data_IF_960667717778
#
_entry.id   IF_960667717778
#
_cell.length_a   1.000
_cell.length_b   1.000
_cell.length_c   1.000
_cell.angle_alpha   90.00
_cell.angle_beta   90.00
_cell.angle_gamma   90.00
#
_symmetry.space_group_name_H-M   'P 1'
#
loop_
_entity.id
_entity.type
_entity.pdbx_description
1 polymer ?
#
# COMPACT_ATOMS: atom_id res chain seq x y z
N UNK A 1 -49.85 -19.45 -26.49
CA UNK A 1 -49.42 -18.04 -26.52
C UNK A 1 -47.82 -17.87 -26.31
N UNK A 2 -46.72 -17.62 -27.37
CA UNK A 2 -45.44 -17.07 -26.63
C UNK A 2 -45.46 -15.63 -27.04
N UNK A 3 -44.80 -14.76 -25.58
CA UNK A 3 -44.26 -13.94 -25.58
C UNK A 3 -42.80 -13.62 -26.13
N UNK A 4 -42.51 -12.97 -26.64
CA UNK A 4 -41.85 -12.46 -28.01
C UNK A 4 -40.56 -11.56 -26.80
N UNK A 5 -39.49 -11.86 -27.85
CA UNK A 5 -37.90 -11.39 -26.91
C UNK A 5 -37.92 -9.93 -27.35
N UNK A 6 -38.20 -8.78 -26.46
CA UNK A 6 -37.21 -7.18 -26.56
C UNK A 6 -35.90 -7.27 -26.86
N UNK A 7 -35.38 -7.12 -27.98
CA UNK A 7 -33.74 -6.82 -28.29
C UNK A 7 -33.64 -5.35 -27.45
N UNK A 8 -33.03 -4.94 -27.10
CA UNK A 8 -32.16 -3.60 -27.11
C UNK A 8 -30.91 -3.43 -27.39
N UNK A 9 -30.35 -3.02 -28.41
CA UNK A 9 -29.31 -2.17 -28.84
C UNK A 9 -29.50 -1.35 -28.54
N UNK A 10 -28.01 -0.69 -27.20
CA UNK A 10 -27.73 0.55 -27.69
C UNK A 10 -26.39 0.80 -27.40
N UNK A 11 -25.85 1.54 -28.21
CA UNK A 11 -24.37 1.80 -28.89
C UNK A 11 -23.60 2.47 -28.11
N UNK A 12 -22.71 1.87 -28.15
CA UNK A 12 -21.18 2.35 -27.86
C UNK A 12 -21.05 4.13 -28.29
N UNK A 13 -21.10 4.79 -28.29
CA UNK A 13 -20.21 5.91 -28.82
C UNK A 13 -19.97 7.39 -28.20
N UNK A 14 -18.85 7.73 -27.36
CA UNK A 14 -18.84 9.17 -27.64
C UNK A 14 -18.52 9.62 -26.14
N UNK A 15 -17.38 9.04 -25.34
CA UNK A 15 -16.92 10.01 -24.22
C UNK A 15 -15.55 10.89 -24.04
N UNK A 16 -15.16 10.55 -25.77
CA UNK A 16 -13.84 11.63 -26.07
C UNK A 16 -14.19 13.21 -26.43
N UNK A 17 -14.94 13.82 -26.22
CA UNK A 17 -15.09 15.01 -27.11
C UNK A 17 -15.42 16.03 -25.64
N UNK A 18 -14.79 15.85 -24.64
CA UNK A 18 -15.12 16.88 -23.05
C UNK A 18 -14.06 17.88 -23.10
N UNK A 19 -12.88 17.41 -23.39
CA UNK A 19 -12.04 18.82 -22.67
C UNK A 19 -10.80 18.72 -23.65
N UNK A 20 -11.26 19.59 -24.59
CA UNK A 20 -9.94 20.40 -25.41
C UNK A 20 -10.94 21.94 -25.53
N UNK A 21 -10.32 22.53 -24.10
CA UNK A 21 -10.61 24.10 -24.80
C UNK A 21 -9.32 24.56 -24.51
N UNK A 22 -9.22 25.84 -25.47
CA UNK A 22 -8.13 26.92 -26.03
C UNK A 22 -7.34 27.55 -24.51
N UNK A 23 -6.10 27.60 -24.78
CA UNK A 23 -4.55 28.79 -24.39
C UNK A 23 -5.43 30.06 -24.68
N UNK A 24 -5.82 31.24 -23.74
CA UNK A 24 -5.34 32.25 -23.79
C UNK A 24 -4.86 32.86 -23.22
N UNK A 25 -3.60 33.45 -23.34
CA UNK A 25 -2.80 34.27 -22.64
C UNK A 25 -3.14 36.14 -22.23
N UNK A 26 -2.86 36.36 -20.83
CA UNK A 26 -3.25 37.99 -20.94
C UNK A 26 -2.75 38.00 -19.27
N UNK A 27 -2.46 39.18 -19.21
CA UNK A 27 -1.17 39.65 -18.58
C UNK A 27 -1.31 40.74 -17.79
N UNK A 28 -0.60 40.19 -16.59
CA UNK A 28 0.53 41.60 -15.42
C UNK A 28 -0.46 42.42 -14.03
N UNK A 29 0.94 41.97 -12.73
CA UNK A 29 0.68 43.18 -11.99
C UNK A 29 -0.43 42.70 -10.56
N UNK A 30 0.11 42.67 -9.18
CA UNK A 30 1.06 43.67 -8.80
C UNK A 30 1.72 42.84 -7.49
N UNK A 31 2.82 43.48 -6.94
CA UNK A 31 3.49 43.22 -5.68
C UNK A 31 2.91 44.04 -4.67
N UNK A 32 3.04 43.13 -3.44
CA UNK A 32 3.32 43.79 -2.12
C UNK A 32 3.65 42.61 -1.39
N UNK A 33 4.59 43.05 -0.88
CA UNK A 33 5.80 42.67 0.55
C UNK A 33 5.28 43.14 1.64
N UNK A 34 4.58 41.93 3.16
CA UNK A 34 4.82 42.67 4.47
C UNK A 34 5.45 41.68 4.72
N UNK A 35 6.26 42.87 5.57
CA UNK A 35 7.45 42.04 6.69
C UNK A 35 6.85 42.73 7.72
N UNK A 36 6.98 41.74 8.77
CA UNK A 36 6.95 42.50 10.36
C UNK A 36 7.34 41.49 11.23
N UNK A 37 8.65 42.23 11.72
CA UNK A 37 9.56 41.47 12.85
C UNK A 37 8.86 41.57 14.24
N UNK A 38 9.06 40.83 15.19
CA UNK A 38 9.16 41.31 16.72
C UNK A 38 8.97 39.77 17.38
N UNK A 39 9.91 39.18 17.99
CA UNK A 39 10.88 39.28 19.44
C UNK A 39 11.91 38.34 19.89
N UNK A 40 12.99 38.39 19.94
CA UNK A 40 14.29 37.33 20.26
C UNK A 40 13.79 37.97 22.13
N UNK A 41 13.53 36.67 22.78
CA UNK A 41 13.45 37.17 24.62
C UNK A 41 14.34 35.87 24.76
N UNK A 42 16.16 35.89 24.60
CA UNK A 42 16.80 35.51 25.56
C UNK A 42 16.83 35.94 27.33
N UNK A 43 16.99 34.73 27.53
CA UNK A 43 17.90 34.52 29.04
C UNK A 43 17.72 33.45 29.94
N UNK A 44 18.72 32.80 30.30
CA UNK A 44 18.96 31.92 31.58
C UNK A 44 19.97 30.41 31.25
N UNK A 45 20.80 30.56 31.06
CA UNK A 45 21.69 29.49 31.58
C UNK A 45 22.02 29.39 32.79
N UNK A 46 21.27 27.71 33.20
CA UNK A 46 21.63 27.49 34.69
C UNK A 46 22.23 25.72 34.29
N UNK A 47 23.40 25.47 33.89
CA UNK A 47 23.86 24.44 34.14
C UNK A 47 24.38 24.09 35.51
N UNK A 48 23.61 22.78 35.80
CA UNK A 48 23.52 21.87 37.11
C UNK A 48 24.75 21.03 36.96
N UNK A 49 25.79 21.29 37.19
CA UNK A 49 27.03 20.26 36.82
C UNK A 49 26.59 19.47 38.01
N UNK A 50 26.49 18.03 37.71
CA UNK A 50 26.20 16.95 39.21
C UNK A 50 27.13 15.65 38.81
N UNK A 51 28.50 15.73 39.38
CA UNK A 51 29.28 14.96 38.87
C UNK A 51 29.41 13.71 39.56
N UNK A 52 29.50 12.66 38.59
CA UNK A 52 30.36 11.10 39.01
C UNK A 52 29.49 9.94 40.13
N UNK A 53 28.90 9.38 39.87
CA UNK A 53 28.42 8.06 40.95
C UNK A 53 29.23 7.10 39.93
N UNK A 54 30.38 6.54 39.92
CA UNK A 54 31.10 5.12 39.55
C UNK A 54 30.59 4.14 40.57
N UNK A 55 29.78 2.95 39.76
CA UNK A 55 30.35 1.55 40.04
C UNK A 55 29.47 0.50 39.07
N UNK A 56 30.07 -0.16 38.84
CA UNK A 56 29.86 -1.45 37.45
C UNK A 56 28.52 -1.98 37.82
N UNK A 57 27.68 -2.32 36.79
CA UNK A 57 27.47 -3.25 35.96
C UNK A 57 27.16 -3.55 34.97
N UNK A 58 28.10 -4.27 34.34
CA UNK A 58 28.32 -5.01 33.43
C UNK A 58 27.21 -6.57 33.34
N UNK A 59 26.42 -6.36 32.66
CA UNK A 59 25.87 -7.32 31.92
C UNK A 59 25.41 -6.67 30.27
N UNK A 60 25.70 -6.88 29.42
CA UNK A 60 25.69 -8.14 27.80
C UNK A 60 24.46 -6.74 27.29
N UNK A 61 25.61 -5.50 26.70
CA UNK A 61 25.10 -5.31 25.52
C UNK A 61 26.02 -5.89 24.48
N UNK A 62 25.89 -7.06 23.94
CA UNK A 62 26.33 -7.60 23.13
C UNK A 62 25.08 -6.84 21.96
N UNK A 63 25.37 -5.90 21.63
CA UNK A 63 24.33 -5.67 19.97
C UNK A 63 25.20 -6.97 18.83
N UNK A 64 24.52 -7.56 18.60
CA UNK A 64 24.30 -8.41 17.65
C UNK A 64 23.97 -7.31 16.66
N UNK A 65 24.47 -6.98 15.93
CA UNK A 65 24.33 -6.20 14.80
C UNK A 65 24.02 -6.95 13.35
N UNK A 66 22.54 -7.52 13.63
CA UNK A 66 21.69 -8.53 12.81
C UNK A 66 21.36 -7.58 12.19
N UNK A 67 22.12 -7.47 10.72
CA UNK A 67 21.29 -5.98 9.77
C UNK A 67 19.59 -6.35 9.60
N UNK A 68 18.52 -6.25 9.82
CA UNK A 68 17.15 -6.61 9.90
C UNK A 68 16.86 -6.21 8.26
N UNK A 69 16.81 -7.38 7.60
CA UNK A 69 16.92 -7.39 6.35
C UNK A 69 15.25 -7.90 6.16
N UNK A 70 14.58 -6.83 6.40
CA UNK A 70 12.99 -7.08 5.79
C UNK A 70 12.58 -7.74 4.55
N UNK A 71 12.85 -8.45 4.57
CA UNK A 71 12.73 -9.41 3.17
C UNK A 71 10.92 -9.35 2.96
N UNK A 72 10.03 -8.14 2.72
CA UNK A 72 8.65 -8.26 2.45
C UNK A 72 8.97 -8.18 0.95
N UNK A 73 7.65 -7.81 0.60
CA UNK A 73 7.27 -8.08 -1.10
C UNK A 73 7.48 -6.25 -1.71
N UNK A 74 8.19 -5.87 -2.69
CA UNK A 74 8.92 -4.69 -3.17
C UNK A 74 8.23 -4.25 -4.42
N UNK A 75 7.46 -3.38 -4.57
CA UNK A 75 6.49 -2.98 -5.65
C UNK A 75 6.95 -1.44 -6.27
N UNK A 76 6.98 -1.64 -7.85
CA UNK A 76 7.77 -0.73 -8.67
C UNK A 76 6.38 -0.29 -9.55
N UNK A 77 6.52 0.43 -10.49
CA UNK A 77 5.71 0.83 -11.63
C UNK A 77 6.37 0.37 -12.79
N UNK A 78 5.86 -0.59 -13.88
CA UNK A 78 7.43 -0.68 -14.87
C UNK A 78 5.90 -0.43 -16.09
N UNK A 79 6.78 0.16 -17.21
CA UNK A 79 5.67 0.37 -18.41
C UNK A 79 6.04 -1.19 -18.97
N UNK A 80 4.97 -1.51 -20.21
CA UNK A 80 4.08 -2.50 -20.62
C UNK A 80 5.32 -2.92 -21.78
N UNK A 81 5.83 -1.57 -22.42
CA UNK A 81 6.78 -1.90 -23.21
C UNK A 81 8.39 -2.43 -22.88
N UNK A 82 8.44 -1.73 -21.80
CA UNK A 82 9.86 -1.70 -21.17
C UNK A 82 9.82 -3.20 -20.33
N UNK A 83 9.06 -3.73 -19.75
CA UNK A 83 8.77 -5.32 -19.80
C UNK A 83 9.02 -5.96 -20.64
N UNK A 84 8.22 -5.81 -21.64
CA UNK A 84 8.21 -6.96 -22.88
C UNK A 84 9.68 -6.39 -23.92
N UNK A 85 10.46 -5.40 -23.47
CA UNK A 85 11.78 -5.27 -24.42
C UNK A 85 13.12 -6.49 -23.64
N UNK A 86 12.79 -6.47 -22.27
CA UNK A 86 13.14 -7.43 -21.13
C UNK A 86 13.40 -8.66 -22.62
N UNK A 87 12.62 -9.13 -22.68
CA UNK A 87 12.28 -10.62 -23.31
C UNK A 87 12.75 -11.01 -24.90
N UNK A 88 12.98 -9.43 -25.44
CA UNK A 88 13.11 -9.51 -27.08
C UNK A 88 14.56 -9.97 -27.37
N UNK A 89 15.53 -10.52 -26.48
CA UNK A 89 16.52 -10.50 -26.83
C UNK A 89 16.82 -12.26 -26.06
N UNK A 90 15.98 -12.80 -24.92
CA UNK A 90 15.89 -13.46 -24.03
C UNK A 90 15.62 -14.62 -25.21
N UNK A 91 16.73 -15.94 -24.97
CA UNK A 91 16.27 -17.44 -25.64
C UNK A 91 15.70 -18.18 -24.93
N UNK A 92 14.55 -18.77 -25.90
CA UNK A 92 13.80 -19.81 -25.35
C UNK A 92 14.74 -20.94 -25.13
N UNK A 93 14.48 -21.76 -23.24
CA UNK A 93 14.93 -23.02 -23.09
C UNK A 93 14.83 -24.00 -23.74
N UNK A 94 13.67 -23.96 -24.52
CA UNK A 94 13.77 -25.43 -25.20
C UNK A 94 14.28 -25.80 -26.66
N UNK A 95 13.75 -23.54 -27.70
CA UNK A 95 14.25 -23.94 -29.20
C UNK A 95 15.27 -23.11 -29.26
N UNK A 96 16.04 -22.59 -28.12
CA UNK A 96 17.13 -21.80 -28.44
C UNK A 96 16.80 -20.58 -29.14
N UNK A 97 15.85 -20.19 -29.62
CA UNK A 97 15.76 -18.91 -30.32
C UNK A 97 14.42 -18.25 -29.65
N UNK A 98 15.81 -16.39 -29.65
CA UNK A 98 14.50 -15.49 -29.34
C UNK A 98 13.43 -14.99 -30.07
N UNK A 99 12.58 -16.02 -29.64
CA UNK A 99 11.38 -15.58 -29.98
C UNK A 99 10.02 -15.97 -28.91
N UNK A 100 10.63 -15.56 -27.33
CA UNK A 100 9.91 -15.34 -26.52
C UNK A 100 8.94 -14.17 -26.44
N UNK A 101 8.31 -14.35 -26.18
CA UNK A 101 7.44 -13.07 -25.70
C UNK A 101 6.05 -12.85 -24.70
N UNK A 102 6.37 -11.73 -24.16
CA UNK A 102 5.42 -11.45 -23.14
C UNK A 102 4.15 -10.88 -23.42
N UNK A 103 2.75 -12.03 -22.89
CA UNK A 103 1.21 -12.01 -23.34
C UNK A 103 0.60 -11.45 -22.10
N UNK A 104 -0.22 -10.21 -22.00
CA UNK A 104 -1.13 -9.97 -21.27
C UNK A 104 -2.66 -10.66 -21.18
N UNK A 105 -2.92 -11.41 -20.02
CA UNK A 105 -4.22 -11.98 -20.05
C UNK A 105 -5.07 -11.20 -19.43
N UNK A 106 -6.20 -12.10 -18.79
CA UNK A 106 -7.13 -11.35 -17.88
C UNK A 106 -6.59 -10.17 -16.86
N UNK A 107 -7.52 -9.56 -16.70
CA UNK A 107 -7.35 -8.22 -15.75
C UNK A 107 -7.82 -8.40 -14.32
N UNK A 108 -7.55 -8.39 -13.57
CA UNK A 108 -7.69 -8.39 -12.22
C UNK A 108 -7.88 -7.28 -11.04
N UNK A 109 -8.41 -5.91 -11.23
CA UNK A 109 -7.93 -4.68 -11.05
C UNK A 109 -6.44 -3.71 -11.40
N UNK A 110 -6.00 -3.78 -10.03
CA UNK A 110 -4.17 -3.57 -10.67
C UNK A 110 -3.34 -4.44 -11.32
N UNK A 111 -3.69 -5.84 -10.64
CA UNK A 111 -2.81 -6.71 -10.94
C UNK A 111 -3.34 -7.45 -12.72
N UNK A 112 -2.40 -8.02 -13.21
CA UNK A 112 -2.43 -8.59 -14.49
C UNK A 112 -2.26 -10.00 -14.38
N UNK A 113 -2.52 -10.95 -15.43
CA UNK A 113 -2.08 -12.34 -15.80
C UNK A 113 -0.75 -11.72 -16.83
N UNK A 114 0.15 -12.41 -16.44
CA UNK A 114 1.07 -12.48 -17.38
C UNK A 114 1.57 -14.01 -17.90
N UNK A 115 1.87 -13.84 -19.24
CA UNK A 115 2.16 -15.35 -19.91
C UNK A 115 3.01 -15.20 -20.82
N UNK A 116 3.91 -15.79 -20.63
CA UNK A 116 5.67 -16.56 -21.36
C UNK A 116 5.37 -16.95 -22.29
N UNK A 117 4.97 -17.08 -23.65
CA UNK A 117 5.06 -17.88 -25.06
C UNK A 117 6.34 -17.66 -25.93
N UNK A 118 6.63 -18.77 -26.11
CA UNK A 118 7.74 -19.19 -27.59
C UNK A 118 6.58 -19.30 -28.84
N UNK A 119 7.13 -18.08 -29.96
CA UNK A 119 6.15 -18.51 -31.06
C UNK A 119 7.13 -19.74 -31.91
N UNK A 120 7.95 -19.97 -31.57
CA UNK A 120 8.58 -21.25 -32.45
C UNK A 120 8.29 -22.51 -32.16
N UNK A 121 8.21 -23.06 -30.79
CA UNK A 121 7.26 -24.00 -29.83
C UNK A 121 5.97 -23.90 -29.95
N UNK A 122 5.12 -22.75 -30.13
CA UNK A 122 3.89 -22.68 -29.77
C UNK A 122 3.39 -22.93 -28.26
N UNK A 123 4.26 -22.87 -27.42
CA UNK A 123 3.67 -23.54 -26.40
C UNK A 123 3.87 -22.04 -25.20
N UNK A 124 2.94 -22.38 -23.87
CA UNK A 124 2.68 -21.35 -22.84
C UNK A 124 4.45 -22.17 -22.26
N UNK A 125 4.83 -21.06 -22.03
CA UNK A 125 6.17 -21.57 -20.89
C UNK A 125 6.24 -21.10 -19.37
N UNK A 126 5.32 -19.95 -19.20
CA UNK A 126 5.33 -20.06 -17.80
C UNK A 126 3.63 -18.78 -18.04
N UNK A 127 3.10 -19.31 -16.64
CA UNK A 127 1.98 -18.37 -16.26
C UNK A 127 2.04 -18.04 -14.75
N UNK A 128 1.54 -16.39 -14.80
CA UNK A 128 1.85 -15.97 -13.44
C UNK A 128 1.24 -14.63 -13.37
N UNK A 129 0.80 -13.88 -12.06
CA UNK A 129 0.41 -12.65 -11.84
C UNK A 129 1.58 -11.30 -11.65
N UNK A 130 1.07 -10.72 -11.98
CA UNK A 130 2.00 -9.20 -11.67
C UNK A 130 2.02 -9.21 -10.09
N UNK A 131 1.25 -9.76 -8.83
CA UNK A 131 1.36 -9.52 -8.00
C UNK A 131 0.45 -11.01 -7.37
N UNK A 132 1.10 -11.41 -6.03
CA UNK A 132 0.63 -12.69 -5.25
C UNK A 132 -0.61 -12.73 -4.60
N UNK A 133 -1.80 -13.77 -4.81
CA UNK A 133 -3.10 -13.53 -3.80
C UNK A 133 -2.78 -13.57 -2.73
N UNK A 134 -3.30 -12.82 -1.77
CA UNK A 134 -3.47 -13.14 -0.13
C UNK A 134 -4.19 -15.33 -0.03
N UNK A 135 -3.12 -15.35 0.88
CA UNK A 135 -3.36 -17.09 1.31
C UNK A 135 -5.02 -16.72 1.38
N UNK A 136 -5.45 -17.83 1.22
CA UNK A 136 -7.18 -18.43 1.58
C UNK A 136 -7.20 -18.00 2.79
N UNK A 137 -8.06 -18.00 3.81
CA UNK A 137 -8.67 -17.98 4.59
C UNK A 137 -10.24 -18.44 4.79
N UNK A 138 -11.20 -18.58 3.68
CA UNK A 138 -12.64 -18.74 3.27
C UNK A 138 -12.81 -18.52 1.86
N UNK A 139 -13.91 -19.76 1.69
CA UNK A 139 -14.55 -19.81 0.14
C UNK A 139 -14.71 -18.50 -0.61
N UNK A 140 -14.60 -17.55 -0.60
CA UNK A 140 -14.33 -16.25 -0.86
C UNK A 140 -13.00 -15.97 -2.05
N UNK A 141 -12.80 -15.24 -3.02
CA UNK A 141 -11.88 -15.57 -4.20
C UNK A 141 -11.14 -13.95 -3.26
N UNK A 142 -9.81 -14.76 -3.00
CA UNK A 142 -9.33 -13.61 -2.06
C UNK A 142 -8.54 -12.64 -3.46
N UNK A 143 -8.25 -11.59 -2.54
CA UNK A 143 -7.87 -10.59 -3.37
C UNK A 143 -6.28 -10.61 -3.84
N UNK A 144 -5.76 -10.08 -4.85
CA UNK A 144 -4.44 -9.65 -4.58
C UNK A 144 -4.02 -8.91 -4.12
N UNK A 145 -2.90 -9.09 -3.13
CA UNK A 145 -1.82 -8.02 -2.32
C UNK A 145 -1.99 -6.67 -3.43
N UNK A 146 -1.44 -6.43 -3.99
CA UNK A 146 -1.46 -5.22 -4.65
C UNK A 146 -2.88 -4.41 -4.69
N UNK A 147 -3.66 -4.98 -4.67
CA UNK A 147 -5.07 -4.71 -4.82
C UNK A 147 -5.65 -3.89 -3.44
N UNK A 148 -5.32 -4.64 -2.42
CA UNK A 148 -5.08 -4.27 -1.16
C UNK A 148 -4.51 -3.48 -0.80
N UNK A 149 -3.16 -3.35 -1.25
CA UNK A 149 -2.07 -2.01 -1.23
C UNK A 149 -2.91 -1.00 -1.36
N UNK A 150 -3.28 -0.86 -2.83
CA UNK A 150 -4.15 -0.02 -3.65
C UNK A 150 -4.97 0.92 -2.97
N UNK A 151 -5.98 -0.02 -2.55
CA UNK A 151 -7.09 0.27 -1.62
C UNK A 151 -7.08 0.74 -0.43
N UNK A 152 -5.92 0.26 0.42
CA UNK A 152 -5.57 0.88 1.40
C UNK A 152 -4.48 1.96 1.55
N UNK A 153 -3.85 2.49 0.43
CA UNK A 153 -3.08 3.92 0.36
C UNK A 153 -3.88 4.69 -0.16
N UNK A 154 -5.09 4.60 -0.73
CA UNK A 154 -6.26 5.25 -1.04
C UNK A 154 -7.12 5.62 0.05
N UNK A 155 -7.12 5.09 0.62
CA UNK A 155 -7.91 5.20 1.82
C UNK A 155 -7.30 5.93 2.94
N UNK A 156 -6.20 5.52 3.50
CA UNK A 156 -5.06 6.55 3.91
C UNK A 156 -4.92 8.05 3.63
N UNK A 157 -5.27 8.51 2.08
CA UNK A 157 -5.07 9.49 1.84
C UNK A 157 -6.54 10.03 1.80
N UNK A 158 -7.73 9.42 2.58
CA UNK A 158 -8.81 9.73 2.54
C UNK A 158 -9.44 10.39 0.69
N UNK A 159 -8.90 9.73 -0.25
CA UNK A 159 -9.54 9.37 -1.54
C UNK A 159 -10.57 8.41 -2.07
N UNK A 160 -10.57 7.62 -1.53
CA UNK A 160 -11.30 6.61 -2.39
C UNK A 160 -11.76 6.04 -3.42
N UNK A 161 -12.66 5.54 -3.61
CA UNK A 161 -12.44 5.10 -4.94
C UNK A 161 -12.08 6.01 -6.34
N UNK A 162 -12.73 7.02 -6.21
CA UNK A 162 -12.97 7.90 -7.12
C UNK A 162 -11.29 8.43 -7.61
N UNK A 163 -10.34 8.50 -6.54
CA UNK A 163 -8.98 8.96 -6.36
C UNK A 163 -8.21 7.82 -7.16
N UNK A 164 -8.58 6.61 -7.23
CA UNK A 164 -7.99 5.40 -7.71
C UNK A 164 -8.37 5.60 -8.59
N UNK A 165 -9.76 5.52 -9.31
CA UNK A 165 -10.05 6.11 -10.75
C UNK A 165 -8.83 6.75 -11.81
N UNK A 166 -9.12 8.10 -11.06
CA UNK A 166 -8.11 8.93 -11.77
C UNK A 166 -6.59 8.74 -11.72
N UNK A 167 -6.06 8.07 -10.59
CA UNK A 167 -4.80 7.58 -10.75
C UNK A 167 -4.82 6.70 -11.94
N UNK A 168 -5.28 5.62 -11.98
CA UNK A 168 -5.34 4.95 -13.13
C UNK A 168 -5.62 5.63 -14.42
N UNK A 169 -6.27 6.26 -14.36
CA UNK A 169 -6.51 6.90 -15.83
C UNK A 169 -5.57 7.81 -16.21
N UNK A 170 -4.97 8.45 -15.07
CA UNK A 170 -3.59 9.02 -15.50
C UNK A 170 -2.17 8.48 -16.55
N UNK A 171 -2.25 6.65 -15.47
CA UNK A 171 -1.24 5.56 -15.81
C UNK A 171 -1.98 5.10 -16.64
N UNK A 172 -3.10 5.33 -17.56
CA UNK A 172 -3.61 4.49 -18.62
C UNK A 172 -3.45 2.55 -17.75
N UNK A 173 -3.54 2.73 -16.71
CA UNK A 173 -4.10 1.28 -15.89
C UNK A 173 -5.25 0.96 -15.98
N UNK A 174 -5.36 -0.60 -15.81
CA UNK A 174 -6.62 -0.84 -15.30
C UNK A 174 -7.67 -0.46 -14.07
N UNK A 175 -8.71 -0.13 -13.76
CA UNK A 175 -9.27 0.22 -12.15
C UNK A 175 -10.17 -1.05 -12.27
N UNK A 176 -9.89 -1.79 -10.42
CA UNK A 176 -10.99 -2.45 -10.12
C UNK A 176 -12.32 -1.94 -10.01
N UNK A 177 -13.38 -2.89 -9.82
CA UNK A 177 -15.06 -2.42 -9.82
C UNK A 177 -15.06 -1.79 -8.83
N UNK A 178 -16.10 -0.70 -8.47
CA UNK A 178 -16.62 0.08 -7.22
C UNK A 178 -16.86 -0.99 -6.56
N UNK A 179 -17.34 -2.06 -7.27
CA UNK A 179 -17.86 -3.46 -6.19
C UNK A 179 -16.58 -4.30 -5.39
N UNK A 180 -16.02 -4.32 -6.08
CA UNK A 180 -13.97 -4.58 -5.79
C UNK A 180 -13.22 -4.48 -4.63
N UNK A 181 -13.82 -2.61 -5.06
CA UNK A 181 -12.85 -1.86 -3.92
C UNK A 181 -13.54 -1.40 -2.75
N UNK A 182 -15.10 -2.08 -2.64
CA UNK A 182 -15.47 -1.88 -1.33
C UNK A 182 -15.55 -3.26 -0.68
N UNK A 183 -15.47 -4.37 -1.55
CA UNK A 183 -15.37 -5.58 -0.69
C UNK A 183 -13.72 -5.38 0.05
N UNK A 184 -13.08 -5.40 -0.74
CA UNK A 184 -11.46 -4.84 -0.49
C UNK A 184 -11.52 -4.19 0.81
N UNK A 185 -12.28 -3.31 1.21
CA UNK A 185 -12.24 -2.21 1.87
C UNK A 185 -12.87 -3.06 3.20
N UNK A 186 -13.69 -3.71 3.28
CA UNK A 186 -14.32 -4.34 3.91
C UNK A 186 -13.87 -5.67 4.50
N UNK A 187 -12.92 -6.06 3.72
CA UNK A 187 -11.56 -7.04 4.30
C UNK A 187 -10.62 -6.25 4.98
N UNK A 188 -10.01 -5.18 4.55
CA UNK A 188 -9.15 -4.37 5.65
C UNK A 188 -9.54 -4.17 6.54
N UNK A 189 -10.67 -3.41 6.89
CA UNK A 189 -11.77 -3.01 8.20
C UNK A 189 -12.13 -4.52 8.73
N UNK A 190 -12.05 -5.37 8.51
CA UNK A 190 -11.80 -7.09 9.15
C UNK A 190 -10.64 -7.59 9.72
N UNK A 191 -9.79 -7.08 9.00
CA UNK A 191 -8.34 -7.07 9.15
C UNK A 191 -8.25 -6.28 10.71
N UNK A 192 -8.27 -4.96 10.37
CA UNK A 192 -7.89 -3.97 11.68
C UNK A 192 -8.75 -4.32 12.31
N UNK A 193 -10.03 -4.48 13.15
CA UNK A 193 -10.73 -5.29 14.06
C UNK A 193 -10.65 -5.70 14.67
N UNK A 194 -10.20 -7.28 13.88
CA UNK A 194 -9.52 -8.32 14.61
C UNK A 194 -7.77 -7.94 15.09
N UNK A 195 -6.68 -7.00 14.51
CA UNK A 195 -6.19 -6.53 15.13
C UNK A 195 -6.15 -5.77 16.77
N UNK A 196 -7.37 -4.97 16.07
CA UNK A 196 -7.65 -3.98 17.45
C UNK A 196 -8.19 -4.98 18.73
N UNK A 197 -8.92 -6.22 18.61
CA UNK A 197 -9.28 -7.00 19.29
C UNK A 197 -8.11 -7.66 20.20
N UNK A 198 -6.77 -7.78 19.58
CA UNK A 198 -6.05 -8.26 20.11
C UNK A 198 -4.98 -7.30 21.15
N UNK A 199 -4.92 -6.13 20.77
CA UNK A 199 -4.76 -4.60 21.08
C UNK A 199 -5.51 -4.47 22.41
N UNK A 200 -6.36 -4.48 22.22
CA UNK A 200 -7.45 -4.65 23.59
C UNK A 200 -7.24 -5.76 24.60
N UNK A 201 -7.31 -7.23 24.45
CA UNK A 201 -6.79 -8.39 24.68
C UNK A 201 -5.48 -7.64 25.83
N UNK A 202 -4.19 -7.09 24.66
CA UNK A 202 -3.02 -7.26 25.50
C UNK A 202 -2.94 -6.08 26.23
N UNK A 203 -4.01 -4.65 26.10
CA UNK A 203 -4.00 -4.07 26.95
C UNK A 203 -4.81 -3.99 28.49
N UNK A 204 -5.62 -4.68 28.35
CA UNK A 204 -6.41 -5.41 29.16
C UNK A 204 -5.45 -6.44 30.42
N UNK A 205 -5.11 -7.67 29.89
CA UNK A 205 -4.09 -8.08 30.33
C UNK A 205 -2.77 -7.16 31.02
N UNK A 206 -2.14 -6.27 30.47
CA UNK A 206 -0.91 -5.47 31.10
C UNK A 206 -1.67 -4.54 32.10
N UNK A 207 -3.00 -3.85 32.08
CA UNK A 207 -3.82 -3.17 32.44
C UNK A 207 -4.00 -4.19 34.29
N UNK A 208 -4.48 -5.45 34.19
CA UNK A 208 -4.62 -6.18 35.41
C UNK A 208 -3.50 -6.80 36.03
N UNK A 209 -2.12 -7.02 35.46
CA UNK A 209 -0.97 -6.93 35.65
C UNK A 209 -0.50 -6.12 36.88
N UNK A 210 -0.56 -4.43 36.59
CA UNK A 210 -0.35 -3.00 37.43
C UNK A 210 -1.12 -3.34 38.24
N UNK A 211 -2.32 -3.77 38.19
CA UNK A 211 -3.92 -3.11 39.28
C UNK A 211 -3.39 -4.23 40.51
N UNK A 212 -2.31 -4.93 40.41
CA UNK A 212 -2.03 -6.24 41.15
C UNK A 212 -1.06 -5.93 42.00
N UNK A 213 -0.11 -4.85 41.52
CA UNK A 213 1.40 -4.37 42.12
C UNK A 213 0.73 -3.15 42.87
N UNK A 214 -0.30 -2.10 42.13
CA UNK A 214 -0.88 -1.06 43.15
C UNK A 214 -1.72 -1.22 44.76
N UNK A 215 -1.43 -2.38 44.57
CA UNK A 215 -2.73 -2.62 46.09
C UNK A 215 -2.11 -1.71 47.25
N UNK A 216 -0.51 -1.52 47.32
CA UNK A 216 0.17 -1.40 48.49
C UNK A 216 0.29 0.69 48.25
N UNK A 217 -0.91 1.05 47.70
CA UNK A 217 -1.01 2.47 47.61
C UNK A 217 -0.21 3.48 47.29
N UNK A 218 0.65 3.05 46.34
CA UNK A 218 1.65 4.47 45.38
C UNK A 218 0.60 4.38 44.28
N UNK A 219 0.19 5.51 44.22
CA UNK A 219 -0.96 6.19 43.37
C UNK A 219 -0.07 6.72 41.94
N UNK A 220 0.18 5.80 40.93
CA UNK A 220 1.16 6.50 40.04
C UNK A 220 0.84 5.98 38.55
N UNK A 221 0.41 5.04 38.19
CA UNK A 221 0.60 4.55 36.81
C UNK A 221 -0.86 3.53 36.38
N UNK A 222 -2.13 4.80 36.02
CA UNK A 222 -3.30 4.63 35.39
C UNK A 222 -3.92 4.59 34.40
N UNK A 223 -3.04 5.06 33.21
CA UNK A 223 -3.40 5.38 32.05
C UNK A 223 -2.01 4.45 31.44
N UNK A 224 -2.41 3.30 30.79
CA UNK A 224 -1.32 2.42 29.79
C UNK A 224 -1.98 2.46 28.00
N UNK A 225 -1.65 3.40 28.04
CA UNK A 225 -1.52 2.90 26.20
C UNK A 225 -0.46 1.81 25.66
N UNK A 226 -1.52 0.90 25.17
CA UNK A 226 -0.96 -0.06 23.99
C UNK A 226 -0.69 0.05 22.92
N UNK A 227 0.19 0.07 22.08
CA UNK A 227 0.75 0.49 20.74
C UNK A 227 1.46 -0.58 20.79
N UNK A 228 1.37 -1.23 19.01
CA UNK A 228 2.52 -2.06 18.24
C UNK A 228 2.70 -1.27 16.96
N UNK A 229 4.16 -1.15 17.43
CA UNK A 229 4.93 -0.19 16.37
C UNK A 229 5.01 -1.13 14.56
N UNK A 230 5.04 -2.38 15.31
CA UNK A 230 5.26 -3.16 13.87
C UNK A 230 7.00 -3.14 13.70
N UNK A 231 7.84 -2.73 14.64
CA UNK A 231 9.30 -2.39 14.71
C UNK A 231 9.75 -3.77 15.04
N UNK A 232 9.31 -4.81 15.90
CA UNK A 232 9.55 -6.63 16.04
C UNK A 232 9.13 -7.23 15.66
N UNK A 233 9.78 -7.73 14.59
CA UNK A 233 9.15 -8.92 14.03
C UNK A 233 9.17 -10.57 15.48
N UNK A 234 7.83 -10.63 15.58
CA UNK A 234 7.44 -12.58 16.22
C UNK A 234 7.57 -13.09 15.30
#
# INVERSE_FOLDING_TARGET
MPRTKRKNKSSKLSIQKRWCTETKTESNMDISEHNSNVAQHSSGDRILKNERISMQEKSVLEQENVADTYNGPSYIIVDKNALCDIFKYTLCGICNQSTLKLEFGHKYGVSHQLKLVCKTCSEQKMECFTSPRLEKKSNTSTPFDVNVRAVQAFLAISGGHASVEKFCMFLNMPLMSSKTFNEIKCYINSVSLASQTVLNYVHNSVQNAYSKFNQNGSNTVTDIAVSFDGTWLT
#
